data_IF_905622019225
#
_entry.id   IF_905622019225
#
_cell.length_a   1.000
_cell.length_b   1.000
_cell.length_c   1.000
_cell.angle_alpha   90.00
_cell.angle_beta   90.00
_cell.angle_gamma   90.00
#
_symmetry.space_group_name_H-M   'P 1'
#
loop_
_entity.id
_entity.type
_entity.pdbx_description
1 polymer ?
#
# COMPACT_ATOMS: atom_id res chain seq x y z
N UNK A 1 13.88 -27.68 -2.95
CA UNK A 1 12.87 -27.55 -1.73
C UNK A 1 13.40 -26.15 -1.38
N UNK A 2 14.59 -25.57 -0.85
CA UNK A 2 14.68 -24.25 -0.32
C UNK A 2 14.03 -22.88 -1.56
N UNK A 3 14.26 -23.49 -3.11
CA UNK A 3 13.74 -22.61 -3.98
C UNK A 3 12.06 -22.35 -3.57
N UNK A 4 11.44 -22.82 -3.50
CA UNK A 4 9.70 -23.35 -3.29
C UNK A 4 9.93 -22.51 -2.00
N UNK A 5 10.37 -22.28 -0.91
CA UNK A 5 9.87 -21.64 0.32
C UNK A 5 10.24 -20.29 0.28
N UNK A 6 11.43 -20.04 -0.36
CA UNK A 6 12.02 -18.32 -0.62
C UNK A 6 10.74 -17.53 -1.62
N UNK A 7 10.05 -18.22 -2.75
CA UNK A 7 8.88 -18.09 -2.96
C UNK A 7 7.68 -17.79 -2.63
N UNK A 8 7.93 -19.00 -1.32
CA UNK A 8 6.33 -18.89 -0.60
C UNK A 8 6.54 -17.31 0.58
N UNK A 9 8.38 -17.38 1.04
CA UNK A 9 8.25 -16.27 1.77
C UNK A 9 8.34 -14.87 1.08
N UNK A 10 8.30 -14.80 -0.10
CA UNK A 10 8.73 -13.68 -0.72
C UNK A 10 7.68 -13.34 -1.30
N UNK A 11 6.23 -14.18 -1.55
CA UNK A 11 4.54 -14.01 -1.54
C UNK A 11 4.35 -13.34 -0.66
N UNK A 12 4.25 -13.66 0.73
CA UNK A 12 3.98 -13.32 2.00
C UNK A 12 4.26 -11.98 2.18
N UNK A 13 5.63 -11.47 2.38
CA UNK A 13 6.09 -10.25 2.46
C UNK A 13 5.53 -9.07 1.35
N UNK A 14 5.74 -9.94 0.17
CA UNK A 14 5.03 -8.86 -0.63
C UNK A 14 3.34 -8.53 -0.57
N UNK A 15 2.67 -9.67 -0.22
CA UNK A 15 1.49 -9.48 0.11
C UNK A 15 1.55 -8.35 1.01
N UNK A 16 1.97 -8.47 2.68
CA UNK A 16 2.23 -7.38 3.55
C UNK A 16 2.39 -5.98 3.07
N UNK A 17 3.32 -5.92 2.24
CA UNK A 17 4.35 -4.96 1.53
C UNK A 17 2.98 -4.04 1.04
N UNK A 18 1.98 -4.83 0.10
CA UNK A 18 1.17 -4.25 -1.33
C UNK A 18 -0.53 -4.18 -0.23
N UNK A 19 -0.62 -4.90 0.33
CA UNK A 19 -1.81 -4.64 1.27
C UNK A 19 -1.87 -3.46 2.50
N UNK A 20 -1.17 -3.57 2.97
CA UNK A 20 -0.53 -3.53 4.43
C UNK A 20 0.16 -2.15 4.62
N UNK A 21 1.45 -1.85 3.52
CA UNK A 21 1.99 -1.02 3.24
C UNK A 21 3.21 -0.81 3.95
N UNK A 22 3.75 -1.89 4.39
CA UNK A 22 5.14 -2.50 4.60
C UNK A 22 6.35 -1.74 4.13
N UNK A 23 7.36 -0.90 4.69
CA UNK A 23 8.64 -0.41 3.86
C UNK A 23 9.61 -1.13 4.44
N UNK A 24 10.46 -1.29 4.18
CA UNK A 24 12.05 -1.00 3.77
C UNK A 24 12.70 0.04 4.51
N UNK A 25 13.48 -0.15 5.61
CA UNK A 25 13.89 -0.84 6.11
C UNK A 25 13.16 -1.96 6.90
N UNK A 26 12.65 -3.21 7.04
CA UNK A 26 11.50 -3.60 7.60
C UNK A 26 11.79 -3.78 9.30
N UNK A 27 10.89 -3.61 10.07
CA UNK A 27 11.64 -3.37 11.49
C UNK A 27 10.59 -4.95 12.14
N UNK A 28 11.46 -5.60 12.55
CA UNK A 28 11.21 -6.78 13.32
C UNK A 28 11.35 -6.56 14.90
N UNK A 29 9.84 -6.83 15.41
CA UNK A 29 10.06 -7.08 17.05
C UNK A 29 10.44 -8.67 17.35
N UNK A 30 11.38 -8.62 18.08
CA UNK A 30 11.97 -10.35 18.61
C UNK A 30 11.24 -10.36 20.03
N UNK A 31 10.48 -11.17 19.99
CA UNK A 31 10.54 -11.90 21.52
C UNK A 31 11.12 -12.62 22.64
N UNK A 32 11.28 -13.06 23.45
CA UNK A 32 12.69 -13.23 24.21
C UNK A 32 12.33 -15.17 24.24
N UNK A 33 11.28 -15.82 23.70
CA UNK A 33 11.43 -16.41 23.02
C UNK A 33 11.94 -17.01 21.84
N UNK A 34 11.87 -16.23 21.02
CA UNK A 34 12.60 -15.68 19.44
C UNK A 34 13.96 -16.02 19.73
N UNK A 35 14.70 -14.54 20.64
CA UNK A 35 15.71 -14.62 20.78
C UNK A 35 16.59 -16.02 21.10
N UNK A 36 15.93 -16.75 22.38
CA UNK A 36 16.82 -17.65 22.69
C UNK A 36 16.71 -18.57 21.80
N UNK A 37 15.43 -18.86 20.76
CA UNK A 37 15.98 -19.87 19.64
C UNK A 37 16.89 -19.57 18.74
N UNK A 38 16.79 -18.18 18.87
CA UNK A 38 18.43 -17.40 17.54
C UNK A 38 19.73 -18.00 18.14
N UNK A 39 20.29 -17.99 19.19
CA UNK A 39 20.83 -18.16 20.23
C UNK A 39 21.29 -20.21 20.40
N UNK A 40 20.14 -20.34 21.11
CA UNK A 40 20.35 -22.09 21.28
C UNK A 40 20.91 -22.90 19.41
N UNK A 41 20.41 -22.32 18.63
CA UNK A 41 20.14 -22.91 17.36
C UNK A 41 21.67 -22.18 16.43
N UNK A 42 22.44 -21.61 17.14
CA UNK A 42 23.90 -21.04 16.52
C UNK A 42 23.10 -19.82 14.89
N UNK A 43 22.14 -19.48 15.80
CA UNK A 43 21.38 -18.66 13.75
C UNK A 43 22.09 -17.00 14.03
N UNK A 44 23.59 -17.45 13.87
CA UNK A 44 24.41 -16.04 13.68
C UNK A 44 24.65 -15.71 12.19
N UNK A 45 24.78 -14.65 11.96
CA UNK A 45 24.24 -13.28 11.86
C UNK A 45 22.77 -13.40 11.70
N UNK A 46 21.62 -12.95 13.24
CA UNK A 46 20.32 -12.85 13.14
C UNK A 46 19.89 -11.81 11.80
N UNK A 47 20.52 -11.09 11.69
CA UNK A 47 19.86 -9.74 10.53
C UNK A 47 19.94 -10.57 9.63
N UNK A 48 21.43 -11.03 9.02
CA UNK A 48 21.44 -11.43 7.83
C UNK A 48 20.94 -12.87 7.22
N UNK A 49 20.06 -13.40 8.43
CA UNK A 49 19.05 -14.65 8.27
C UNK A 49 18.27 -14.29 7.88
N UNK A 50 17.40 -12.93 8.72
CA UNK A 50 15.96 -12.68 8.70
C UNK A 50 16.24 -11.77 7.44
N UNK A 51 17.27 -10.70 7.12
CA UNK A 51 17.44 -10.19 5.77
C UNK A 51 16.84 -11.55 4.52
N UNK A 52 17.83 -12.11 4.92
CA UNK A 52 17.36 -13.62 3.62
C UNK A 52 16.19 -13.92 3.32
N UNK A 53 14.61 -14.46 4.84
CA UNK A 53 13.77 -14.29 5.49
C UNK A 53 13.46 -13.45 4.16
N UNK A 54 13.30 -12.19 4.85
CA UNK A 54 12.34 -11.25 3.94
C UNK A 54 12.70 -10.40 2.73
N UNK A 55 14.13 -11.05 2.32
CA UNK A 55 13.92 -10.35 0.90
C UNK A 55 14.78 -8.87 1.06
N UNK A 56 14.94 -8.27 2.17
CA UNK A 56 15.45 -7.04 1.91
C UNK A 56 16.19 -6.25 3.37
N UNK A 57 16.87 -5.00 3.89
CA UNK A 57 17.33 -4.96 4.88
C UNK A 57 16.51 -4.46 5.78
N UNK A 58 16.82 -5.37 7.05
CA UNK A 58 15.97 -5.32 8.33
C UNK A 58 16.48 -4.25 9.39
N UNK A 59 15.61 -3.99 10.44
CA UNK A 59 15.95 -3.80 11.87
C UNK A 59 15.30 -4.67 12.99
N UNK A 60 16.23 -5.11 13.91
CA UNK A 60 15.34 -6.10 14.96
C UNK A 60 15.46 -4.72 16.23
N UNK A 61 14.35 -5.51 16.76
CA UNK A 61 13.74 -4.39 17.80
C UNK A 61 13.86 -5.56 19.17
N UNK A 62 13.70 -5.18 20.25
CA UNK A 62 13.13 -5.60 21.28
C UNK A 62 12.39 -4.71 22.07
N UNK A 63 11.69 -5.09 23.50
CA UNK A 63 10.76 -4.34 24.22
C UNK A 63 11.47 -4.07 25.71
N UNK A 64 11.69 -3.17 26.13
CA UNK A 64 11.51 -3.07 27.29
C UNK A 64 10.85 -4.41 28.22
N UNK A 65 9.76 -4.62 28.45
CA UNK A 65 9.45 -5.55 28.87
C UNK A 65 9.69 -7.25 28.60
N UNK A 66 10.17 -7.58 27.61
CA UNK A 66 10.78 -8.65 26.95
C UNK A 66 12.65 -9.12 27.78
N UNK A 67 12.88 -7.47 27.77
CA UNK A 67 14.48 -7.65 28.44
C UNK A 67 14.57 -7.95 29.99
N UNK A 68 13.14 -7.19 30.99
CA UNK A 68 12.87 -7.34 32.07
C UNK A 68 12.30 -9.00 32.44
N UNK A 69 11.92 -9.89 31.76
CA UNK A 69 11.43 -10.97 31.30
C UNK A 69 12.36 -11.85 31.51
N UNK A 70 13.22 -11.61 30.40
CA UNK A 70 14.19 -12.31 30.12
C UNK A 70 15.66 -12.51 31.72
N UNK A 71 15.53 -11.08 32.12
CA UNK A 71 15.61 -11.05 33.59
C UNK A 71 15.65 -11.72 34.56
N UNK A 72 14.63 -12.08 34.88
CA UNK A 72 13.54 -12.95 35.68
C UNK A 72 13.46 -14.06 35.45
N UNK A 73 13.72 -15.13 34.42
CA UNK A 73 13.91 -16.38 33.90
C UNK A 73 15.61 -16.63 34.48
N UNK A 74 16.02 -15.84 34.98
CA UNK A 74 17.53 -16.55 35.13
C UNK A 74 19.18 -16.92 34.65
N UNK A 75 20.14 -17.01 35.18
CA UNK A 75 20.82 -17.78 34.28
C UNK A 75 21.33 -18.16 33.12
N UNK A 76 20.07 -19.28 32.97
CA UNK A 76 19.59 -20.24 31.96
C UNK A 76 20.16 -19.57 30.65
N UNK A 77 19.17 -18.16 30.69
CA UNK A 77 19.25 -17.61 29.29
C UNK A 77 20.01 -16.03 29.25
N UNK A 78 21.02 -15.97 29.92
CA UNK A 78 22.39 -14.97 30.15
C UNK A 78 22.73 -14.88 29.17
N UNK A 79 22.67 -15.74 27.48
CA UNK A 79 23.17 -15.62 26.55
C UNK A 79 22.21 -15.02 25.60
N UNK A 80 20.97 -15.53 25.80
CA UNK A 80 19.31 -14.60 25.47
C UNK A 80 19.45 -13.31 25.59
N UNK A 81 19.54 -12.63 27.11
CA UNK A 81 19.56 -11.39 27.45
C UNK A 81 20.71 -10.66 26.84
N UNK A 82 21.73 -11.44 26.70
CA UNK A 82 23.09 -10.37 26.07
C UNK A 82 22.74 -10.31 24.96
N UNK A 83 21.76 -11.07 23.82
CA UNK A 83 21.76 -11.08 22.68
C UNK A 83 20.86 -9.77 22.44
N UNK A 84 19.87 -9.80 23.05
CA UNK A 84 18.82 -8.84 23.40
C UNK A 84 19.22 -7.98 23.87
N UNK A 85 19.93 -7.62 24.42
CA UNK A 85 20.38 -6.15 24.71
C UNK A 85 21.48 -5.63 23.45
N UNK A 86 21.67 -6.41 23.00
CA UNK A 86 22.39 -5.75 21.19
C UNK A 86 21.38 -5.23 20.78
N UNK A 87 20.13 -5.64 20.57
CA UNK A 87 19.06 -5.27 19.50
C UNK A 87 18.75 -3.77 20.42
N UNK A 88 18.03 -3.04 18.61
CA UNK A 88 17.43 -1.69 19.48
C UNK A 88 16.06 -1.97 20.11
N UNK A 89 16.10 -0.80 21.67
CA UNK A 89 14.88 -0.44 21.87
C UNK A 89 13.96 -0.56 21.73
N UNK A 90 12.39 -0.71 21.52
CA UNK A 90 11.31 -0.21 21.00
C UNK A 90 10.53 0.77 21.77
N UNK A 91 10.13 1.65 22.05
CA UNK A 91 9.33 2.35 23.06
C UNK A 91 8.12 1.63 23.25
N UNK A 92 7.66 1.05 24.21
CA UNK A 92 6.48 0.88 25.01
C UNK A 92 5.82 1.66 25.93
N UNK A 93 4.36 1.80 25.76
CA UNK A 93 3.67 2.64 26.90
C UNK A 93 3.07 2.63 28.09
N UNK A 94 4.21 1.75 29.12
CA UNK A 94 4.01 1.71 30.26
C UNK A 94 4.70 1.82 31.26
N UNK A 95 4.74 2.19 32.34
CA UNK A 95 5.91 2.36 33.32
C UNK A 95 6.29 1.64 34.14
N UNK A 96 5.80 0.32 34.27
CA UNK A 96 5.92 -0.96 35.15
C UNK A 96 6.33 -2.26 33.82
N UNK A 97 6.79 -2.94 34.15
CA UNK A 97 7.52 -4.32 33.29
C UNK A 97 6.19 -5.25 33.35
N UNK A 98 5.17 -5.21 32.22
CA UNK A 98 4.44 -6.20 32.11
C UNK A 98 4.95 -7.42 31.48
N UNK A 99 3.85 -8.57 31.49
CA UNK A 99 4.01 -9.83 30.51
C UNK A 99 4.67 -9.09 29.38
N UNK A 100 5.56 -10.05 28.84
CA UNK A 100 5.75 -9.58 27.20
C UNK A 100 4.07 -10.06 26.40
N UNK A 101 3.36 -10.86 26.32
CA UNK A 101 2.55 -11.35 25.72
C UNK A 101 1.43 -9.43 25.45
N UNK A 102 1.29 -9.45 26.77
CA UNK A 102 0.34 -7.81 26.59
C UNK A 102 1.04 -6.21 26.18
N UNK A 103 2.35 -6.71 26.53
CA UNK A 103 3.25 -5.50 25.93
C UNK A 103 3.31 -5.61 24.29
N UNK A 104 3.39 -6.94 23.95
CA UNK A 104 3.74 -6.77 22.28
C UNK A 104 1.62 -6.59 22.22
N UNK A 105 1.30 -7.04 22.31
CA UNK A 105 0.01 -6.68 21.94
C UNK A 105 -0.20 -5.64 22.01
N UNK A 106 -0.13 -4.21 22.55
CA UNK A 106 -0.30 -3.06 23.34
C UNK A 106 0.29 -2.23 21.82
N UNK A 107 1.86 -2.53 21.94
CA UNK A 107 2.89 -2.29 21.06
C UNK A 107 2.51 -2.29 18.95
N UNK A 108 2.31 -3.21 19.12
CA UNK A 108 1.79 -3.69 17.91
C UNK A 108 -0.06 -3.30 17.61
N UNK A 109 -0.99 -3.18 18.64
CA UNK A 109 -2.38 -2.64 18.05
C UNK A 109 -2.86 -3.78 17.36
N UNK A 110 -4.36 -3.37 16.85
CA UNK A 110 -5.03 -3.60 15.96
C UNK A 110 -4.44 -3.93 14.04
N UNK A 111 -3.75 -2.67 14.52
CA UNK A 111 -3.75 -1.94 12.61
C UNK A 111 -1.99 -1.75 12.66
N UNK A 112 -1.11 -2.27 13.88
CA UNK A 112 0.06 -2.01 13.53
C UNK A 112 0.35 -0.50 12.84
N UNK A 113 0.29 0.33 13.57
CA UNK A 113 1.05 1.63 12.96
C UNK A 113 2.43 1.90 12.26
N UNK A 114 2.95 1.31 13.17
CA UNK A 114 4.56 0.94 12.66
C UNK A 114 5.17 0.29 11.90
N UNK A 115 3.97 -0.80 11.25
CA UNK A 115 4.95 -2.04 10.79
C UNK A 115 5.84 -2.99 10.81
N UNK A 116 5.33 -3.68 12.35
CA UNK A 116 6.67 -4.44 12.57
C UNK A 116 6.07 -5.49 11.99
N UNK A 117 7.08 -6.63 12.03
CA UNK A 117 6.71 -8.00 11.62
C UNK A 117 7.22 -8.20 13.75
N UNK A 118 6.54 -9.53 13.75
CA UNK A 118 6.67 -10.12 15.06
C UNK A 118 7.46 -11.12 14.84
N UNK A 119 8.95 -11.41 15.85
CA UNK A 119 9.00 -12.93 15.59
C UNK A 119 9.22 -13.59 17.29
N UNK A 120 8.23 -14.68 17.37
CA UNK A 120 7.54 -15.55 18.67
C UNK A 120 7.74 -16.64 18.48
N UNK A 121 8.15 -17.44 19.27
CA UNK A 121 8.08 -18.77 19.72
C UNK A 121 7.09 -19.44 19.89
N UNK A 122 6.13 -18.79 20.75
CA UNK A 122 5.24 -19.33 21.14
C UNK A 122 3.51 -19.43 20.27
N UNK A 123 2.87 -20.59 20.33
CA UNK A 123 2.42 -20.89 19.69
C UNK A 123 0.75 -20.21 20.02
N UNK A 124 0.52 -20.06 21.07
CA UNK A 124 -0.93 -20.00 21.34
C UNK A 124 -0.92 -17.84 20.75
N UNK A 125 0.47 -17.22 21.45
CA UNK A 125 0.53 -16.01 21.12
C UNK A 125 0.07 -15.69 19.70
N UNK A 126 0.84 -16.88 18.61
CA UNK A 126 0.78 -16.78 17.53
C UNK A 126 -0.60 -17.08 16.88
N UNK A 127 -1.32 -18.33 17.40
CA UNK A 127 -2.72 -17.93 17.24
C UNK A 127 -4.11 -16.94 17.38
N UNK A 128 -4.00 -16.52 18.67
CA UNK A 128 -4.26 -15.16 18.99
C UNK A 128 -3.83 -13.97 17.85
N UNK A 129 -2.56 -13.69 17.77
CA UNK A 129 -2.59 -12.70 17.02
C UNK A 129 -2.72 -12.97 15.42
N UNK A 130 -3.11 -14.01 15.04
CA UNK A 130 -3.85 -14.37 13.42
C UNK A 130 -5.22 -13.94 13.17
N UNK A 131 -5.51 -14.58 14.27
CA UNK A 131 -7.24 -13.97 14.05
C UNK A 131 -7.68 -12.39 14.62
N UNK A 132 -6.75 -11.93 15.31
CA UNK A 132 -7.27 -10.48 15.76
C UNK A 132 -6.43 -9.24 14.68
N UNK A 133 -4.94 -9.56 14.51
CA UNK A 133 -3.98 -8.70 14.41
C UNK A 133 -3.50 -8.80 13.12
N UNK A 134 -3.34 -7.19 12.14
CA UNK A 134 -2.34 -7.40 11.28
C UNK A 134 -1.31 -7.67 11.20
N UNK A 135 -0.50 -8.49 11.68
CA UNK A 135 1.07 -8.64 11.62
C UNK A 135 1.56 -9.74 11.12
N UNK A 136 2.81 -9.80 10.68
CA UNK A 136 3.77 -10.82 9.63
C UNK A 136 4.36 -11.48 11.20
N UNK A 137 3.96 -12.90 11.33
CA UNK A 137 4.43 -13.76 12.22
C UNK A 137 5.92 -14.26 11.96
N UNK A 138 7.00 -14.20 12.68
CA UNK A 138 8.31 -14.95 11.78
C UNK A 138 8.38 -16.06 13.07
N UNK A 139 8.90 -16.95 13.00
CA UNK A 139 9.29 -18.12 14.17
C UNK A 139 10.18 -18.98 13.51
N UNK A 140 10.89 -19.87 14.39
CA UNK A 140 12.03 -20.67 14.19
C UNK A 140 11.72 -22.37 13.70
N UNK A 141 11.79 -23.16 12.88
CA UNK A 141 12.14 -24.06 12.79
C UNK A 141 13.21 -25.43 12.72
N UNK A 142 13.70 -25.71 14.17
CA UNK A 142 15.05 -26.32 14.27
C UNK A 142 16.00 -25.30 13.69
N UNK A 143 17.37 -25.31 12.63
CA UNK A 143 17.97 -24.70 12.24
C UNK A 143 17.30 -23.36 11.14
N UNK A 144 16.29 -23.07 10.84
CA UNK A 144 15.48 -22.24 9.58
C UNK A 144 14.48 -21.64 10.31
N UNK A 145 14.54 -20.09 9.79
CA UNK A 145 13.53 -19.23 10.10
C UNK A 145 12.35 -19.47 9.13
N UNK A 146 11.15 -19.54 9.24
CA UNK A 146 10.00 -19.00 8.50
C UNK A 146 9.13 -18.10 8.99
N UNK A 147 8.47 -17.36 7.94
CA UNK A 147 7.24 -16.34 8.00
C UNK A 147 6.29 -16.93 7.52
N UNK A 148 4.66 -16.92 8.59
CA UNK A 148 4.10 -17.23 8.56
C UNK A 148 3.10 -16.80 7.34
N UNK A 149 2.22 -18.03 6.63
CA UNK A 149 1.39 -16.96 5.35
C UNK A 149 0.42 -16.24 6.30
N UNK A 150 -0.21 -15.33 5.18
CA UNK A 150 -1.25 -14.65 5.82
C UNK A 150 -2.96 -15.20 6.18
N UNK A 151 -3.13 -15.24 7.78
CA UNK A 151 -4.42 -15.63 7.87
C UNK A 151 -5.28 -15.03 6.85
N UNK A 152 -6.48 -15.93 6.63
CA UNK A 152 -7.95 -15.91 6.05
C UNK A 152 -8.36 -14.92 6.67
N UNK A 153 -8.22 -14.04 8.02
CA UNK A 153 -8.62 -12.77 8.40
C UNK A 153 -8.20 -11.69 7.64
N UNK A 154 -6.50 -12.02 7.65
CA UNK A 154 -6.12 -11.33 7.18
C UNK A 154 -6.18 -10.70 5.33
N UNK A 155 -6.47 -11.74 4.81
CA UNK A 155 -6.68 -12.18 3.76
C UNK A 155 -8.14 -11.24 3.28
N UNK A 156 -9.21 -11.82 4.15
CA UNK A 156 -10.67 -10.98 3.85
C UNK A 156 -10.27 -9.19 4.03
N UNK A 157 -9.65 -8.86 5.33
CA UNK A 157 -9.60 -7.91 5.00
C UNK A 157 -9.24 -6.81 4.76
N UNK A 158 -7.65 -7.36 3.50
CA UNK A 158 -7.09 -7.38 2.38
C UNK A 158 -7.94 -6.94 1.23
N UNK A 159 -8.98 -7.72 0.94
CA UNK A 159 -10.24 -8.26 -0.21
C UNK A 159 -11.03 -6.66 -0.10
N UNK A 160 -11.39 -6.84 1.62
CA UNK A 160 -12.08 -5.34 1.56
C UNK A 160 -11.87 -4.39 1.71
N UNK A 161 -10.51 -4.27 2.00
CA UNK A 161 -9.91 -3.00 1.53
C UNK A 161 -10.14 -2.68 -0.05
N UNK A 162 -9.66 -3.65 -0.48
CA UNK A 162 -10.01 -3.36 -2.18
C UNK A 162 -11.18 -3.36 -2.59
N UNK A 163 -12.07 -4.18 -2.45
CA UNK A 163 -13.82 -4.22 -2.42
C UNK A 163 -13.72 -2.67 -1.88
N UNK A 164 -14.19 -2.05 -1.04
CA UNK A 164 -14.32 -0.35 -0.60
C UNK A 164 -13.36 0.99 -1.52
N UNK A 165 -12.36 -0.17 -2.09
CA UNK A 165 -11.71 1.12 -3.62
C UNK A 165 -12.07 0.80 -4.99
N UNK A 166 -12.69 -0.48 -4.79
CA UNK A 166 -13.70 -0.45 -6.30
C UNK A 166 -14.40 -0.29 -6.62
N UNK A 167 -15.61 -0.38 -5.41
CA UNK A 167 -17.02 0.20 -5.38
C UNK A 167 -16.81 1.50 -4.80
N UNK A 168 -18.20 2.33 -5.85
CA UNK A 168 -18.22 3.75 -6.08
C UNK A 168 -18.50 4.05 -4.22
N UNK A 169 -18.43 5.24 -3.87
CA UNK A 169 -18.62 5.85 -1.93
C UNK A 169 -19.74 6.38 -2.30
N UNK A 170 -20.60 5.82 -1.14
CA UNK A 170 -22.20 6.32 -0.92
C UNK A 170 -22.27 7.67 -1.48
N UNK A 171 -21.52 8.76 -1.57
CA UNK A 171 -21.52 10.15 -2.17
C UNK A 171 -21.34 10.00 -3.77
N UNK A 172 -21.12 8.91 -3.95
CA UNK A 172 -20.83 8.90 -5.95
C UNK A 172 -22.45 8.32 -6.24
N UNK A 173 -22.70 7.23 -4.97
CA UNK A 173 -23.89 6.33 -5.45
C UNK A 173 -24.96 7.38 -5.27
N UNK A 174 -25.27 8.26 -4.65
CA UNK A 174 -26.34 9.22 -4.30
C UNK A 174 -26.24 10.34 -5.65
N UNK A 175 -24.87 10.62 -6.01
CA UNK A 175 -25.06 11.60 -7.22
C UNK A 175 -25.04 11.06 -8.25
N UNK A 176 -25.06 9.54 -8.46
CA UNK A 176 -25.09 9.26 -9.65
C UNK A 176 -27.17 8.66 -9.95
N UNK A 177 -27.34 8.47 -8.82
CA UNK A 177 -29.04 8.24 -8.57
C UNK A 177 -29.79 9.23 -8.88
N UNK A 178 -29.32 10.92 -8.19
CA UNK A 178 -29.74 12.00 -8.59
C UNK A 178 -29.51 12.10 -10.08
N UNK A 179 -28.63 11.75 -10.73
CA UNK A 179 -28.52 12.29 -12.39
C UNK A 179 -29.58 11.37 -13.04
N UNK A 180 -29.29 9.82 -12.56
CA UNK A 180 -29.96 8.78 -13.34
C UNK A 180 -31.85 9.72 -13.45
N UNK A 181 -32.13 9.95 -11.82
CA UNK A 181 -33.42 10.56 -11.83
C UNK A 181 -33.69 11.68 -12.84
N UNK A 182 -33.14 12.85 -12.89
CA UNK A 182 -33.07 13.82 -13.61
C UNK A 182 -33.18 13.29 -14.79
N UNK A 183 -32.23 12.82 -15.50
CA UNK A 183 -32.19 12.05 -17.41
C UNK A 183 -33.95 11.52 -17.16
N UNK A 184 -34.28 10.39 -16.66
CA UNK A 184 -35.22 10.10 -16.46
C UNK A 184 -36.25 10.75 -16.42
N UNK A 185 -36.39 12.03 -15.67
CA UNK A 185 -37.18 13.28 -15.39
C UNK A 185 -37.32 13.84 -17.32
N UNK A 186 -36.40 14.43 -17.44
CA UNK A 186 -36.24 15.09 -18.83
C UNK A 186 -36.58 14.24 -19.86
N UNK A 187 -36.30 13.16 -19.78
CA UNK A 187 -37.02 12.02 -20.58
C UNK A 187 -38.42 11.32 -20.75
N UNK A 188 -39.21 12.15 -20.12
CA UNK A 188 -40.71 11.82 -19.63
C UNK A 188 -41.47 13.33 -20.34
N UNK A 189 -40.55 14.25 -20.26
CA UNK A 189 -41.22 15.53 -20.65
C UNK A 189 -41.60 16.19 -19.23
N UNK A 190 -40.96 16.39 -18.40
CA UNK A 190 -41.38 17.31 -16.83
C UNK A 190 -40.17 17.93 -16.43
N UNK A 191 -39.62 19.34 -16.66
CA UNK A 191 -38.82 20.35 -16.35
C UNK A 191 -39.29 20.66 -14.54
N UNK A 192 -38.56 20.96 -13.41
CA UNK A 192 -37.92 21.44 -13.85
C UNK A 192 -36.83 21.40 -11.88
N UNK A 193 -35.72 20.03 -11.97
CA UNK A 193 -35.19 19.97 -10.25
C UNK A 193 -34.32 21.12 -10.11
N UNK A 194 -34.27 21.98 -9.13
CA UNK A 194 -33.37 23.16 -8.67
C UNK A 194 -32.02 22.74 -8.48
N UNK A 195 -31.12 23.27 -8.67
CA UNK A 195 -29.83 23.08 -8.78
C UNK A 195 -29.30 23.83 -7.19
N UNK A 196 -29.64 22.83 -6.24
CA UNK A 196 -28.50 22.67 -5.08
C UNK A 196 -26.99 22.26 -5.34
N UNK A 197 -26.41 23.20 -5.71
CA UNK A 197 -24.98 22.70 -5.70
C UNK A 197 -23.86 22.90 -4.35
N UNK A 198 -23.76 21.71 -4.22
CA UNK A 198 -22.91 20.94 -2.86
C UNK A 198 -21.75 21.20 -3.40
N UNK A 199 -20.97 22.09 -2.89
CA UNK A 199 -19.52 22.13 -2.86
C UNK A 199 -18.82 20.99 -1.82
N UNK A 200 -18.44 20.46 -3.01
CA UNK A 200 -17.33 18.94 -2.55
C UNK A 200 -16.44 19.32 -1.70
N UNK A 201 -16.75 19.29 -0.64
CA UNK A 201 -16.07 19.83 0.75
C UNK A 201 -14.57 18.94 0.14
N UNK A 202 -13.43 19.65 -0.58
CA UNK A 202 -12.39 19.20 -0.62
C UNK A 202 -11.34 18.59 0.42
N UNK A 203 -11.81 17.50 0.62
CA UNK A 203 -11.23 17.03 1.64
C UNK A 203 -9.87 16.60 1.62
N UNK A 204 -8.90 17.89 2.42
CA UNK A 204 -7.84 18.05 2.49
C UNK A 204 -7.35 16.85 3.60
N UNK A 205 -6.83 16.11 2.41
CA UNK A 205 -5.78 15.00 3.51
C UNK A 205 -4.73 15.62 4.11
N UNK A 206 -4.81 15.22 5.36
CA UNK A 206 -4.11 15.28 6.32
C UNK A 206 -2.55 15.42 5.80
N UNK A 207 -1.67 16.05 5.62
CA UNK A 207 -0.66 16.16 5.21
C UNK A 207 0.16 16.08 6.68
N UNK A 208 0.76 14.71 6.99
CA UNK A 208 1.48 14.62 8.10
C UNK A 208 3.41 15.31 7.23
N UNK A 209 3.72 16.31 8.29
CA UNK A 209 4.36 16.40 7.90
C UNK A 209 6.13 16.09 7.12
N UNK A 210 5.99 14.95 7.08
CA UNK A 210 6.75 14.45 6.25
C UNK A 210 6.92 13.71 4.96
N UNK A 211 5.64 14.37 4.47
CA UNK A 211 5.10 13.63 2.96
C UNK A 211 5.18 11.81 2.69
N UNK A 212 5.08 11.72 3.73
CA UNK A 212 5.20 9.98 3.88
C UNK A 212 4.41 9.38 4.21
N UNK A 213 3.30 8.58 2.97
CA UNK A 213 1.84 8.13 3.41
C UNK A 213 2.42 6.56 4.12
N UNK A 214 1.39 6.93 4.86
CA UNK A 214 1.55 5.37 5.93
C UNK A 214 1.06 4.18 5.04
N UNK A 215 0.03 4.14 4.33
CA UNK A 215 -1.17 3.47 3.80
C UNK A 215 -0.30 3.77 2.00
N UNK A 216 -0.41 2.65 1.69
CA UNK A 216 -0.70 2.06 -0.06
C UNK A 216 -1.77 3.05 -1.12
N UNK A 217 -1.34 4.06 -1.27
CA UNK A 217 -2.46 5.19 -2.52
C UNK A 217 -2.31 4.44 -3.91
N UNK A 218 -2.66 3.23 -4.10
CA UNK A 218 -3.65 2.78 -5.17
C UNK A 218 -4.34 3.90 -5.76
N UNK A 219 -4.37 4.55 -6.56
CA UNK A 219 -5.07 5.67 -7.58
C UNK A 219 -6.47 4.85 -7.77
N UNK A 220 -7.76 4.91 -7.46
CA UNK A 220 -8.76 4.91 -8.28
C UNK A 220 -8.78 5.04 -9.88
N UNK A 221 -8.72 4.39 -10.10
CA UNK A 221 -8.93 4.36 -12.17
C UNK A 221 -10.57 5.08 -11.89
N UNK A 222 -10.03 6.41 -11.89
CA UNK A 222 -11.50 7.73 -12.41
C UNK A 222 -11.66 7.32 -13.86
N UNK A 223 -12.54 7.40 -14.33
CA UNK A 223 -12.90 7.29 -15.46
C UNK A 223 -12.70 9.04 -15.87
N UNK A 224 -12.09 8.45 -17.31
CA UNK A 224 -11.17 9.68 -18.12
C UNK A 224 -12.51 10.35 -17.99
N UNK A 225 -12.29 11.93 -17.96
CA UNK A 225 -13.48 12.76 -18.84
C UNK A 225 -13.62 12.36 -20.07
N UNK A 226 -14.77 12.91 -20.26
CA UNK A 226 -15.35 12.34 -21.95
C UNK A 226 -14.57 13.19 -22.94
N UNK A 227 -13.83 12.56 -23.77
CA UNK A 227 -13.01 12.19 -24.66
C UNK A 227 -13.33 13.92 -25.60
N UNK A 228 -11.97 14.64 -25.11
CA UNK A 228 -12.28 16.07 -25.65
C UNK A 228 -12.60 16.52 -27.19
N UNK A 229 -12.87 15.61 -28.07
CA UNK A 229 -13.19 15.69 -29.14
C UNK A 229 -15.13 15.33 -29.76
N UNK A 230 -15.56 15.01 -28.03
CA UNK A 230 -16.89 14.47 -28.31
C UNK A 230 -18.26 15.77 -27.35
N UNK A 231 -17.10 16.62 -26.83
CA UNK A 231 -18.22 17.90 -26.71
C UNK A 231 -18.21 19.04 -28.02
N UNK A 232 -19.44 18.65 -28.34
CA UNK A 232 -19.54 19.26 -29.60
C UNK A 232 -19.87 21.18 -29.00
N UNK A 233 -19.20 21.62 -29.32
CA UNK A 233 -19.03 22.78 -28.86
C UNK A 233 -20.28 23.94 -28.47
N UNK A 234 -20.93 24.39 -27.93
CA UNK A 234 -21.83 24.96 -27.65
C UNK A 234 -22.02 26.00 -28.98
N UNK A 235 -22.87 25.90 -29.46
CA UNK A 235 -23.12 27.09 -30.74
C UNK A 235 -23.58 27.87 -30.18
N UNK A 236 -22.86 29.27 -30.58
CA UNK A 236 -23.05 30.85 -30.11
C UNK A 236 -23.94 31.33 -30.80
N UNK A 237 -25.40 31.78 -30.88
CA UNK A 237 -26.25 32.39 -31.14
C UNK A 237 -25.64 33.86 -32.01
N UNK A 238 -25.73 33.69 -33.59
CA UNK A 238 -25.10 34.05 -34.52
C UNK A 238 -26.18 35.67 -34.67
N UNK A 239 -25.50 36.72 -33.89
CA UNK A 239 -26.15 37.85 -34.68
C UNK A 239 -25.00 38.63 -35.14
N UNK A 240 -25.66 39.09 -36.42
CA UNK A 240 -24.91 39.70 -37.77
C UNK A 240 -25.11 41.17 -37.45
N UNK A 241 -23.65 41.49 -38.08
CA UNK A 241 -23.30 42.58 -38.26
C UNK A 241 -22.33 42.99 -39.14
N UNK A 242 -22.07 42.97 -40.55
CA UNK A 242 -20.38 43.07 -41.16
C UNK A 242 -20.29 45.07 -41.13
N UNK A 243 -18.90 45.59 -41.21
CA UNK A 243 -18.54 46.56 -41.80
C UNK A 243 -17.08 45.98 -42.48
N UNK A 244 -17.24 46.36 -43.46
CA UNK A 244 -16.11 46.50 -44.33
C UNK A 244 -14.65 47.39 -44.08
N UNK A 245 -13.13 47.07 -43.93
CA UNK A 245 -12.56 47.96 -44.43
C UNK A 245 -11.22 47.07 -44.33
N UNK A 246 -10.75 47.91 -46.21
CA UNK A 246 -9.69 47.58 -47.11
C UNK A 246 -7.54 47.63 -46.42
N UNK A 247 -7.26 46.80 -46.60
CA UNK A 247 -5.65 47.02 -47.54
C UNK A 247 -4.76 45.83 -47.37
N UNK A 248 -4.71 44.93 -48.62
CA UNK A 248 -3.95 44.88 -49.83
C UNK A 248 -2.17 44.84 -49.00
N UNK A 249 -1.95 43.55 -49.61
CA UNK A 249 -0.76 43.50 -50.17
C UNK A 249 0.11 42.29 -49.84
N UNK A 250 0.41 41.26 -51.09
CA UNK A 250 0.55 40.37 -51.55
C UNK A 250 2.44 40.67 -52.69
N UNK A 251 3.11 39.37 -52.65
CA UNK A 251 3.61 38.57 -52.10
C UNK A 251 5.01 38.89 -51.94
N UNK A 252 6.20 37.68 -51.56
CA UNK A 252 7.24 37.08 -52.72
C UNK A 252 8.52 36.31 -50.93
N UNK A 253 8.83 34.95 -50.91
CA UNK A 253 9.54 33.84 -52.18
C UNK A 253 11.01 34.67 -51.71
N UNK A 254 11.86 33.23 -51.01
CA UNK A 254 13.02 33.10 -51.78
C UNK A 254 14.05 32.58 -50.59
N UNK A 255 14.72 31.24 -50.78
CA UNK A 255 16.28 31.26 -50.25
C UNK A 255 16.14 30.89 -48.60
N UNK A 256 16.33 29.20 -48.46
CA UNK A 256 18.44 28.35 -48.16
C UNK A 256 18.38 29.39 -46.78
N UNK A 257 19.15 28.30 -46.27
CA UNK A 257 19.88 27.21 -46.09
C UNK A 257 19.94 26.33 -44.87
N UNK A 258 20.31 25.29 -44.79
CA UNK A 258 21.36 24.65 -43.78
C UNK A 258 20.88 24.97 -42.84
N UNK A 259 20.73 23.65 -41.20
CA UNK A 259 22.05 22.49 -41.02
C UNK A 259 21.36 21.60 -39.69
N UNK A 260 21.60 20.43 -39.47
CA UNK A 260 21.52 19.53 -38.91
C UNK A 260 20.64 18.85 -37.36
N UNK A 261 20.73 17.92 -37.07
CA UNK A 261 20.32 17.15 -35.91
C UNK A 261 19.35 16.24 -35.80
N UNK A 262 19.40 14.77 -36.66
CA UNK A 262 20.23 13.37 -35.87
C UNK A 262 18.88 12.88 -35.20
N UNK A 263 18.56 12.02 -36.14
CA UNK A 263 18.02 10.60 -35.09
C UNK A 263 16.45 10.73 -34.35
N UNK A 264 15.46 10.08 -34.48
CA UNK A 264 14.34 9.93 -34.09
C UNK A 264 13.64 8.56 -34.16
N UNK A 265 13.68 7.78 -33.77
CA UNK A 265 13.32 6.59 -34.30
C UNK A 265 11.85 6.01 -33.61
N UNK A 266 11.21 5.43 -34.84
CA UNK A 266 9.55 5.10 -35.21
C UNK A 266 9.11 4.41 -34.17
N UNK A 267 8.25 5.22 -33.68
CA UNK A 267 6.87 4.50 -32.62
C UNK A 267 6.92 3.18 -33.18
N UNK A 268 6.96 2.11 -33.11
CA UNK A 268 6.67 0.98 -33.18
C UNK A 268 4.91 0.17 -32.35
N UNK A 269 4.36 0.62 -33.16
CA UNK A 269 2.97 0.32 -32.48
C UNK A 269 2.75 -1.15 -32.77
N UNK A 270 3.02 -2.57 -31.87
CA UNK A 270 2.21 -3.74 -32.59
C UNK A 270 0.72 -3.95 -32.16
N UNK A 271 -0.11 -3.91 -33.27
CA UNK A 271 -1.54 -4.62 -33.01
C UNK A 271 -1.48 -6.06 -32.72
N UNK A 272 -2.36 -5.95 -32.00
CA UNK A 272 -2.79 -7.55 -31.27
C UNK A 272 -3.53 -8.03 -32.43
N UNK A 273 -3.31 -9.18 -33.09
CA UNK A 273 -4.65 -10.09 -33.72
C UNK A 273 -4.72 -11.36 -33.07
N UNK A 274 -6.01 -10.93 -33.10
CA UNK A 274 -7.09 -11.67 -32.82
C UNK A 274 -7.21 -13.37 -33.90
N UNK A 275 -6.81 -14.19 -33.26
CA UNK A 275 -7.90 -15.43 -34.32
C UNK A 275 -8.02 -16.05 -33.64
N UNK A 276 -9.61 -16.05 -33.93
CA UNK A 276 -10.71 -17.15 -33.62
C UNK A 276 -10.76 -17.67 -34.65
N UNK A 277 -10.84 -19.49 -34.50
CA UNK A 277 -11.62 -20.06 -35.11
C UNK A 277 -11.55 -21.39 -34.16
N UNK A 278 -12.15 -22.11 -33.63
CA UNK A 278 -14.04 -22.81 -34.20
C UNK A 278 -13.99 -23.56 -35.32
N UNK A 279 -13.49 -25.36 -34.99
CA UNK A 279 -13.15 -26.38 -35.72
C UNK A 279 -12.87 -27.05 -34.80
#
# INVERSE_FOLDING_TARGET
MRVKRQKKNRRTVRFFTVCFGFRQPFKVLCDGTFVHHLVSKEITPADTVVSELLGGPVKLFTTRCVLAELQKLGKDYSESLEAAQMLSTATCEHDEAKPADECLSEVLGVKNSEHFFLGTQDYEFRKKLQQECIVPLLYGLNNSLQIDQPSDFQRETAKDSERKRLTMTDVEKKMLEKQTARILASSRGEGVVEDEQWEASRVFSTRNGLGVKDRPQFKRNRAKGPNPLSCVKKKKANDTKRTLSTSKAVPKSGGQEEKNGESGSRKRTRKRSKKGKSG
#
